data_IF_110542817817
#
_entry.id   IF_110542817817
#
_cell.length_a   1.000
_cell.length_b   1.000
_cell.length_c   1.000
_cell.angle_alpha   90.00
_cell.angle_beta   90.00
_cell.angle_gamma   90.00
#
_symmetry.space_group_name_H-M   'P 1'
#
loop_
_entity.id
_entity.type
_entity.pdbx_description
1 polymer ?
#
# COMPACT_ATOMS: atom_id res chain seq x y z
N UNK A 1 2.59 -3.66 -25.96
CA UNK A 1 2.39 -5.00 -25.03
C UNK A 1 1.42 -5.84 -26.22
N UNK A 2 0.48 -5.33 -26.67
CA UNK A 2 -0.81 -5.46 -27.90
C UNK A 2 -0.06 -6.31 -29.30
N UNK A 3 0.88 -5.48 -29.89
CA UNK A 3 0.82 -5.48 -31.12
C UNK A 3 2.03 -6.53 -31.32
N UNK A 4 3.24 -7.11 -30.35
CA UNK A 4 4.10 -7.72 -30.75
C UNK A 4 3.75 -9.70 -30.98
N UNK A 5 2.38 -9.61 -29.42
CA UNK A 5 1.82 -10.74 -29.20
C UNK A 5 0.56 -11.21 -31.05
N UNK A 6 0.62 -10.22 -31.79
CA UNK A 6 -0.18 -9.74 -32.69
C UNK A 6 0.54 -10.45 -33.84
N UNK A 7 1.99 -9.99 -33.76
CA UNK A 7 2.89 -10.83 -35.06
C UNK A 7 3.65 -11.82 -34.09
N UNK A 8 3.84 -12.26 -33.49
CA UNK A 8 3.83 -14.20 -32.99
C UNK A 8 2.92 -14.44 -33.55
N UNK A 9 1.30 -14.41 -33.16
CA UNK A 9 0.31 -14.70 -33.52
C UNK A 9 0.01 -15.50 -35.31
N UNK A 10 0.59 -14.06 -35.79
CA UNK A 10 0.51 -14.40 -37.38
C UNK A 10 1.37 -15.17 -38.01
N UNK A 11 2.76 -14.86 -37.26
CA UNK A 11 4.29 -15.63 -37.61
C UNK A 11 3.78 -17.45 -37.36
N UNK A 12 3.24 -17.68 -36.20
CA UNK A 12 2.82 -18.52 -36.08
C UNK A 12 1.88 -19.57 -36.71
N UNK A 13 0.50 -18.81 -37.15
CA UNK A 13 -0.19 -19.35 -38.56
C UNK A 13 0.14 -19.35 -39.46
N UNK A 14 1.45 -18.93 -39.69
CA UNK A 14 2.02 -19.00 -40.67
C UNK A 14 2.45 -20.16 -41.66
N UNK A 15 3.07 -20.85 -40.03
CA UNK A 15 4.02 -21.83 -39.97
C UNK A 15 3.13 -22.67 -39.95
N UNK A 16 2.18 -22.80 -39.38
CA UNK A 16 0.83 -23.91 -39.37
C UNK A 16 0.12 -24.54 -40.90
N UNK A 17 0.35 -23.33 -41.87
CA UNK A 17 -0.05 -23.38 -43.45
C UNK A 17 0.80 -23.98 -44.17
N UNK A 18 2.19 -24.29 -43.92
CA UNK A 18 3.38 -25.08 -45.01
C UNK A 18 3.30 -23.74 -46.31
N UNK A 19 2.92 -22.73 -46.24
CA UNK A 19 3.35 -21.29 -47.15
C UNK A 19 4.46 -20.90 -47.14
N UNK A 20 5.25 -20.98 -48.43
CA UNK A 20 7.11 -20.72 -48.24
C UNK A 20 7.49 -19.37 -48.39
N UNK A 21 6.60 -18.24 -47.74
CA UNK A 21 6.43 -17.37 -47.84
C UNK A 21 6.02 -16.09 -47.23
N UNK A 22 6.64 -16.51 -45.78
CA UNK A 22 6.33 -15.09 -44.98
C UNK A 22 7.26 -13.90 -44.86
N UNK A 23 8.18 -13.74 -45.42
CA UNK A 23 9.26 -12.71 -45.16
C UNK A 23 9.18 -11.50 -45.78
N UNK A 24 8.16 -11.32 -46.90
CA UNK A 24 7.17 -10.28 -47.53
C UNK A 24 6.67 -9.22 -46.63
N UNK A 25 5.53 -10.17 -46.04
CA UNK A 25 4.75 -9.14 -45.29
C UNK A 25 5.40 -9.25 -44.02
N UNK A 26 5.75 -10.32 -43.31
CA UNK A 26 6.43 -9.36 -41.94
C UNK A 26 7.57 -8.42 -42.38
N UNK A 27 7.95 -8.20 -43.47
CA UNK A 27 9.12 -7.29 -43.67
C UNK A 27 8.47 -5.72 -43.51
N UNK A 28 7.40 -5.78 -44.20
CA UNK A 28 6.11 -4.89 -44.89
C UNK A 28 5.88 -3.75 -43.58
N UNK A 29 5.38 -5.08 -42.40
CA UNK A 29 4.70 -4.76 -41.25
C UNK A 29 6.06 -4.26 -40.62
N UNK A 30 6.43 -5.03 -40.03
CA UNK A 30 7.94 -4.45 -39.29
C UNK A 30 8.32 -3.10 -40.06
N UNK A 31 8.83 -2.77 -41.10
CA UNK A 31 9.11 -1.15 -41.70
C UNK A 31 8.19 -0.33 -41.29
N UNK A 32 6.43 -0.69 -41.05
CA UNK A 32 5.51 0.21 -41.31
C UNK A 32 5.67 0.71 -39.76
N UNK A 33 5.92 -0.47 -38.67
CA UNK A 33 6.05 -0.35 -37.41
C UNK A 33 7.38 0.57 -36.90
N UNK A 34 8.34 0.64 -38.14
CA UNK A 34 9.56 1.16 -37.30
C UNK A 34 9.50 2.83 -37.81
N UNK A 35 8.46 3.08 -39.10
CA UNK A 35 7.81 3.97 -39.38
C UNK A 35 7.51 5.02 -38.66
N UNK A 36 6.35 3.82 -38.10
CA UNK A 36 5.58 5.13 -37.19
C UNK A 36 5.98 5.41 -35.28
N UNK A 37 7.25 4.52 -35.16
CA UNK A 37 8.06 5.03 -33.98
C UNK A 37 8.99 6.00 -34.68
N UNK A 38 9.12 6.14 -35.62
CA UNK A 38 10.58 7.41 -36.24
C UNK A 38 10.01 8.47 -36.24
N UNK A 39 8.52 8.27 -36.57
CA UNK A 39 7.20 9.87 -36.84
C UNK A 39 6.98 10.33 -35.27
N UNK A 40 6.50 9.22 -34.49
CA UNK A 40 6.62 9.42 -33.24
C UNK A 40 7.72 10.34 -32.22
N UNK A 41 9.26 9.71 -32.52
CA UNK A 41 10.35 10.09 -31.97
C UNK A 41 10.57 11.40 -32.44
N UNK A 42 10.21 11.76 -33.71
CA UNK A 42 10.40 13.17 -34.62
C UNK A 42 9.47 14.35 -33.52
N UNK A 43 8.05 13.56 -33.31
CA UNK A 43 7.25 14.72 -32.51
C UNK A 43 7.61 15.14 -31.19
N UNK A 44 7.95 13.79 -30.41
CA UNK A 44 8.75 14.01 -29.44
C UNK A 44 10.22 15.28 -29.24
N UNK A 45 10.88 14.64 -30.32
CA UNK A 45 11.96 15.75 -30.18
C UNK A 45 11.72 16.99 -30.54
N UNK A 46 10.67 17.64 -31.49
CA UNK A 46 9.85 18.61 -31.52
C UNK A 46 9.76 19.64 -30.39
N UNK A 47 8.41 18.45 -29.48
CA UNK A 47 8.24 19.30 -28.19
C UNK A 47 9.42 19.56 -27.33
N UNK A 48 10.12 18.57 -27.01
CA UNK A 48 11.56 19.03 -26.20
C UNK A 48 12.19 20.43 -26.96
N UNK A 49 12.50 20.53 -28.39
CA UNK A 49 13.17 21.38 -28.67
C UNK A 49 11.87 22.92 -28.46
N UNK A 50 10.61 22.67 -28.60
CA UNK A 50 9.87 23.80 -28.49
C UNK A 50 9.73 24.59 -26.79
N UNK A 51 9.95 22.74 -25.86
CA UNK A 51 10.04 23.19 -24.28
C UNK A 51 11.67 24.01 -23.87
N UNK A 52 12.62 23.73 -24.77
CA UNK A 52 13.58 24.29 -24.68
C UNK A 52 13.49 26.01 -25.09
N UNK A 53 12.79 25.78 -26.17
CA UNK A 53 12.78 27.76 -26.42
C UNK A 53 11.71 28.55 -25.42
N UNK A 54 10.75 27.82 -25.20
CA UNK A 54 10.03 28.71 -24.05
C UNK A 54 10.99 28.95 -22.91
N UNK A 55 11.85 27.98 -22.31
CA UNK A 55 12.64 27.86 -20.79
C UNK A 55 13.68 28.40 -21.59
N UNK A 56 14.34 29.15 -22.59
CA UNK A 56 15.48 29.77 -23.00
C UNK A 56 14.53 31.28 -23.42
N UNK A 57 13.51 31.96 -23.44
CA UNK A 57 12.92 33.25 -23.15
C UNK A 57 12.90 33.99 -22.15
N UNK A 58 13.75 34.67 -22.01
CA UNK A 58 13.89 35.26 -20.63
C UNK A 58 13.20 36.69 -21.25
N UNK A 59 11.94 36.86 -20.53
CA UNK A 59 11.40 38.12 -20.64
C UNK A 59 12.06 39.00 -19.91
N UNK A 60 11.87 40.17 -20.49
CA UNK A 60 12.56 41.37 -19.16
C UNK A 60 11.71 41.84 -18.94
N UNK A 61 12.15 42.16 -17.54
CA UNK A 61 11.10 42.87 -16.39
C UNK A 61 11.04 44.03 -16.36
N UNK A 62 10.08 44.96 -16.69
CA UNK A 62 10.05 46.28 -16.95
C UNK A 62 10.74 46.93 -15.24
N UNK A 63 11.50 47.58 -16.20
CA UNK A 63 12.10 48.62 -14.37
C UNK A 63 11.07 49.43 -13.70
N UNK A 64 10.94 49.21 -12.66
CA UNK A 64 9.99 49.89 -11.47
C UNK A 64 11.29 50.08 -10.54
N UNK A 65 11.97 51.29 -10.46
CA UNK A 65 12.53 51.95 -10.06
C UNK A 65 11.80 51.95 -8.68
N UNK A 66 12.70 50.82 -7.65
CA UNK A 66 12.93 51.01 -6.14
C UNK A 66 14.10 51.46 -5.41
N UNK A 67 14.24 52.78 -4.74
CA UNK A 67 15.28 53.15 -4.35
C UNK A 67 14.89 52.90 -2.53
N UNK A 68 15.52 51.67 -1.90
CA UNK A 68 15.17 50.98 -0.76
C UNK A 68 16.20 50.14 -0.06
N UNK A 69 17.06 50.83 0.54
CA UNK A 69 18.47 50.13 1.21
C UNK A 69 18.28 49.00 2.25
N UNK A 70 18.20 48.23 2.54
CA UNK A 70 18.39 47.00 3.32
C UNK A 70 19.37 45.75 3.40
N UNK A 71 21.04 45.89 3.41
CA UNK A 71 21.45 44.71 3.81
C UNK A 71 22.08 45.66 5.39
N UNK A 72 21.75 44.86 6.83
CA UNK A 72 23.02 44.87 7.48
C UNK A 72 23.81 44.02 7.41
N UNK A 73 25.25 44.90 7.24
CA UNK A 73 26.53 43.73 7.71
C UNK A 73 26.82 42.98 9.52
N UNK A 74 27.31 41.78 8.91
CA UNK A 74 28.06 41.35 10.69
C UNK A 74 28.56 42.19 11.32
N UNK A 75 28.09 42.18 12.35
CA UNK A 75 29.23 42.31 13.32
C UNK A 75 28.62 41.97 14.92
N UNK A 76 29.62 41.72 15.77
CA UNK A 76 29.75 40.75 16.63
C UNK A 76 28.51 41.36 18.23
N UNK A 77 28.59 40.38 19.47
CA UNK A 77 27.98 40.22 20.49
C UNK A 77 28.11 41.89 20.84
N UNK A 78 26.89 42.55 22.00
CA UNK A 78 27.07 42.79 23.48
C UNK A 78 25.66 43.53 23.63
N UNK A 79 25.25 42.62 24.85
CA UNK A 79 24.22 42.64 25.60
C UNK A 79 23.07 44.41 26.02
N UNK A 80 21.58 44.32 26.28
CA UNK A 80 21.62 45.27 27.41
C UNK A 80 20.45 46.07 26.72
N UNK A 81 19.22 45.89 27.12
CA UNK A 81 17.81 46.74 27.70
C UNK A 81 16.49 47.50 26.53
N UNK A 82 15.38 46.84 27.21
CA UNK A 82 14.36 47.76 26.43
C UNK A 82 14.32 48.95 26.63
N UNK A 83 13.66 49.86 25.46
CA UNK A 83 11.77 50.12 26.12
C UNK A 83 11.24 50.73 24.75
N UNK A 84 9.85 50.13 24.83
CA UNK A 84 8.43 51.29 24.71
C UNK A 84 8.19 51.65 23.36
N UNK A 85 6.76 51.71 23.34
CA UNK A 85 5.96 51.78 22.78
C UNK A 85 5.54 52.78 22.16
N UNK A 86 5.01 53.21 21.43
CA UNK A 86 4.30 54.31 20.43
C UNK A 86 3.39 53.29 19.46
N UNK A 87 1.95 53.95 19.76
CA UNK A 87 0.62 53.66 19.14
C UNK A 87 0.35 54.54 18.18
N UNK A 88 -0.31 54.39 16.81
CA UNK A 88 -0.85 55.12 15.65
C UNK A 88 -2.20 54.49 14.86
N UNK A 89 -3.31 54.71 14.98
CA UNK A 89 -4.46 54.29 14.39
C UNK A 89 -4.62 54.66 13.12
N UNK A 90 -4.80 53.11 12.39
CA UNK A 90 -5.99 53.40 10.66
C UNK A 90 -5.75 54.67 9.94
N UNK A 91 -6.02 54.03 8.10
CA UNK A 91 -7.70 53.73 8.20
C UNK A 91 -7.90 52.37 7.21
N UNK A 92 -8.73 52.25 6.91
CA UNK A 92 -8.79 50.85 5.88
C UNK A 92 -9.14 51.64 4.51
N UNK A 93 -9.16 50.13 3.61
CA UNK A 93 -9.10 51.09 2.65
C UNK A 93 -10.60 49.89 2.02
N UNK A 94 -11.39 50.80 1.05
CA UNK A 94 -12.81 50.71 0.70
C UNK A 94 -12.40 49.94 -0.71
N UNK A 95 -13.40 48.63 -0.85
CA UNK A 95 -13.93 48.05 -1.92
C UNK A 95 -14.08 48.41 -3.25
N UNK A 96 -13.49 47.84 -4.00
CA UNK A 96 -14.22 48.48 -5.79
C UNK A 96 -14.11 46.98 -6.30
N UNK A 97 -15.07 46.36 -6.75
CA UNK A 97 -15.03 45.23 -7.64
C UNK A 97 -15.46 45.35 -9.07
N UNK A 98 -14.37 44.48 -9.78
CA UNK A 98 -14.19 44.71 -11.12
C UNK A 98 -15.84 43.79 -11.36
N UNK A 99 -16.89 44.59 -12.50
CA UNK A 99 -17.57 43.87 -13.28
C UNK A 99 -16.78 43.80 -14.42
N UNK A 100 -16.94 42.41 -14.58
CA UNK A 100 -16.67 41.39 -15.83
C UNK A 100 -17.92 40.83 -16.59
N UNK A 101 -18.12 41.62 -17.88
CA UNK A 101 -18.80 40.82 -18.64
C UNK A 101 -18.39 39.90 -19.29
N UNK A 102 -19.13 38.48 -18.87
CA UNK A 102 -19.28 37.45 -19.72
C UNK A 102 -19.83 37.45 -21.13
N UNK A 103 -18.68 36.77 -22.05
CA UNK A 103 -19.43 36.91 -23.71
C UNK A 103 -19.90 35.31 -23.84
N UNK A 104 -21.56 34.91 -24.20
CA UNK A 104 -22.02 33.90 -24.06
C UNK A 104 -21.45 33.63 -26.31
N UNK A 105 -21.41 32.78 -25.87
CA UNK A 105 -20.56 31.62 -27.23
C UNK A 105 -21.84 30.63 -27.40
N UNK A 106 -22.21 30.73 -28.59
CA UNK A 106 -22.80 29.95 -28.92
C UNK A 106 -22.22 28.65 -29.22
N UNK A 107 -23.35 27.35 -28.50
CA UNK A 107 -23.11 25.82 -29.03
C UNK A 107 -23.82 25.66 -30.89
N UNK A 108 -22.46 25.31 -31.42
CA UNK A 108 -23.25 24.64 -32.77
C UNK A 108 -23.23 23.72 -32.45
N UNK A 109 -24.61 23.24 -33.08
CA UNK A 109 -25.74 22.31 -33.46
C UNK A 109 -25.03 21.28 -34.81
N UNK A 110 -24.38 20.04 -34.61
CA UNK A 110 -23.39 19.66 -35.68
C UNK A 110 -24.78 18.11 -35.78
N UNK A 111 -25.25 17.76 -37.19
CA UNK A 111 -26.32 16.71 -37.14
C UNK A 111 -25.64 15.61 -37.33
N UNK A 112 -27.03 14.48 -37.01
CA UNK A 112 -26.90 13.38 -36.89
C UNK A 112 -26.27 12.61 -38.34
N UNK A 113 -25.47 12.10 -38.32
CA UNK A 113 -25.00 10.92 -39.37
C UNK A 113 -25.95 10.03 -39.27
N UNK A 114 -26.77 9.40 -40.07
CA UNK A 114 -27.62 8.25 -39.66
C UNK A 114 -26.48 7.17 -40.69
N UNK A 115 -26.03 5.84 -40.21
CA UNK A 115 -25.63 4.38 -40.15
C UNK A 115 -26.32 3.74 -40.54
N UNK A 116 -26.45 2.29 -41.47
CA UNK A 116 -27.37 1.21 -41.59
C UNK A 116 -26.96 0.06 -40.66
N UNK A 117 -27.80 -0.31 -39.44
CA UNK A 117 -27.75 -1.19 -38.73
C UNK A 117 -27.74 -2.64 -39.69
N UNK A 118 -26.82 -3.01 -40.03
CA UNK A 118 -27.07 -4.63 -40.54
C UNK A 118 -27.17 -5.73 -39.84
N UNK A 119 -28.45 -6.60 -39.56
CA UNK A 119 -28.68 -7.57 -38.79
C UNK A 119 -27.89 -8.69 -38.81
N UNK A 120 -27.71 -9.15 -37.56
CA UNK A 120 -26.93 -10.46 -37.45
C UNK A 120 -27.84 -11.45 -36.95
N UNK A 121 -28.03 -12.83 -37.34
CA UNK A 121 -29.18 -13.20 -36.86
C UNK A 121 -28.81 -14.82 -35.62
N UNK A 122 -29.88 -14.02 -34.66
CA UNK A 122 -29.92 -14.94 -33.65
C UNK A 122 -30.38 -16.22 -33.87
N UNK A 123 -29.05 -17.55 -33.51
CA UNK A 123 -29.39 -18.58 -33.33
C UNK A 123 -30.17 -18.84 -31.99
N UNK A 124 -31.12 -19.75 -32.11
CA UNK A 124 -31.90 -20.43 -30.39
C UNK A 124 -31.14 -21.27 -30.40
N UNK A 125 -30.48 -21.41 -28.85
CA UNK A 125 -30.62 -22.28 -28.57
C UNK A 125 -31.71 -23.08 -27.48
N UNK A 126 -32.08 -24.48 -27.54
CA UNK A 126 -33.44 -24.61 -26.79
C UNK A 126 -32.92 -24.84 -25.22
N UNK A 127 -33.59 -24.17 -24.82
CA UNK A 127 -33.52 -24.45 -23.22
C UNK A 127 -34.51 -25.61 -22.88
N UNK A 128 -33.51 -26.60 -22.30
CA UNK A 128 -34.10 -27.95 -21.56
C UNK A 128 -35.02 -27.69 -20.39
N UNK A 129 -35.71 -27.62 -19.85
CA UNK A 129 -36.00 -27.96 -18.23
C UNK A 129 -35.56 -29.05 -17.80
N UNK A 130 -35.07 -28.94 -16.33
CA UNK A 130 -34.77 -29.53 -15.39
C UNK A 130 -35.89 -29.61 -14.49
N UNK A 131 -37.18 -30.58 -14.52
CA UNK A 131 -38.02 -31.24 -13.45
C UNK A 131 -37.48 -31.12 -12.20
N UNK A 132 -38.28 -30.51 -11.52
CA UNK A 132 -38.20 -30.20 -10.37
C UNK A 132 -39.16 -31.54 -9.38
N UNK A 133 -38.49 -32.48 -8.55
CA UNK A 133 -39.22 -33.41 -7.85
C UNK A 133 -39.35 -33.16 -5.99
N UNK A 134 -40.76 -33.16 -5.68
CA UNK A 134 -40.88 -33.01 -4.66
C UNK A 134 -40.45 -33.83 -3.49
N UNK A 135 -39.93 -34.00 -1.82
CA UNK A 135 -39.79 -34.49 -1.52
C UNK A 135 -40.65 -35.77 -0.83
N UNK A 136 -40.44 -37.14 -0.27
CA UNK A 136 -41.34 -37.88 0.83
C UNK A 136 -40.52 -37.84 2.09
N UNK A 137 -41.48 -37.39 3.03
CA UNK A 137 -41.43 -36.82 4.50
C UNK A 137 -41.59 -38.08 5.34
N UNK A 138 -40.59 -38.72 6.34
CA UNK A 138 -40.84 -39.42 6.85
C UNK A 138 -40.76 -38.74 8.76
N UNK A 139 -41.76 -39.56 8.99
CA UNK A 139 -42.33 -39.11 10.58
C UNK A 139 -41.66 -40.38 11.81
N UNK A 140 -41.18 -39.50 12.71
CA UNK A 140 -41.35 -39.81 14.26
C UNK A 140 -40.95 -40.98 14.71
N UNK A 141 -40.33 -41.01 16.05
CA UNK A 141 -41.46 -40.63 17.34
C UNK A 141 -40.08 -40.16 18.46
N UNK A 142 -40.91 -38.72 19.27
CA UNK A 142 -40.52 -37.86 20.49
C UNK A 142 -40.81 -39.03 21.35
N UNK A 143 -40.16 -38.63 22.66
CA UNK A 143 -39.86 -39.60 23.92
C UNK A 143 -39.97 -38.33 24.77
N UNK A 144 -41.27 -37.85 25.16
CA UNK A 144 -41.33 -36.83 26.07
C UNK A 144 -40.84 -37.30 27.78
N UNK A 145 -40.45 -36.27 28.76
CA UNK A 145 -40.76 -35.96 29.78
C UNK A 145 -40.00 -36.74 31.07
N UNK A 146 -39.29 -36.12 31.62
CA UNK A 146 -39.46 -36.11 33.57
C UNK A 146 -38.85 -34.21 33.43
N UNK A 147 -40.09 -33.64 34.28
CA UNK A 147 -39.87 -32.48 34.71
C UNK A 147 -39.96 -33.15 36.85
N UNK A 148 -39.43 -32.55 37.48
CA UNK A 148 -39.64 -32.26 38.98
C UNK A 148 -39.63 -31.46 39.57
N UNK A 149 -41.27 -30.76 40.15
CA UNK A 149 -41.58 -29.45 41.01
C UNK A 149 -40.81 -29.36 42.20
N UNK A 150 -40.36 -27.86 42.13
CA UNK A 150 -40.95 -27.29 43.28
C UNK A 150 -40.70 -27.35 44.66
N UNK A 151 -40.19 -26.38 45.26
CA UNK A 151 -40.09 -25.88 47.05
C UNK A 151 -40.03 -24.20 46.71
N UNK A 152 -41.02 -23.71 47.86
CA UNK A 152 -41.28 -22.28 48.11
C UNK A 152 -40.74 -21.63 48.97
N UNK A 153 -41.12 -20.79 48.97
CA UNK A 153 -40.85 -19.64 50.56
C UNK A 153 -39.57 -19.40 51.08
N UNK A 154 -39.10 -17.98 51.16
CA UNK A 154 -39.56 -16.75 51.65
C UNK A 154 -38.55 -15.67 52.07
N UNK A 155 -39.09 -14.84 51.91
CA UNK A 155 -38.23 -13.15 52.60
C UNK A 155 -38.73 -13.00 53.69
N UNK A 156 -37.83 -12.28 54.62
CA UNK A 156 -37.89 -10.96 54.54
C UNK A 156 -35.98 -10.20 55.15
N UNK A 157 -36.13 -9.04 54.73
CA UNK A 157 -35.15 -7.79 55.46
C UNK A 157 -35.64 -7.11 56.49
N UNK A 158 -35.10 -6.39 57.44
CA UNK A 158 -33.75 -5.34 57.38
C UNK A 158 -32.92 -4.87 58.47
N UNK A 159 -32.35 -3.66 57.81
CA UNK A 159 -31.55 -2.82 58.95
C UNK A 159 -30.04 -2.98 59.48
N UNK A 160 -28.98 -2.16 59.25
CA UNK A 160 -29.11 -0.93 59.36
C UNK A 160 -27.93 -0.37 60.61
N UNK A 161 -27.07 -0.27 60.56
CA UNK A 161 -26.18 1.49 60.93
C UNK A 161 -24.97 1.13 60.99
N UNK A 162 -24.18 2.71 61.03
CA UNK A 162 -22.75 3.37 60.63
C UNK A 162 -22.35 3.41 62.19
N UNK A 163 -20.91 4.53 62.53
CA UNK A 163 -20.21 4.49 61.42
C UNK A 163 -18.22 4.49 62.20
N UNK A 164 -17.30 5.31 61.53
CA UNK A 164 -16.13 5.81 61.45
C UNK A 164 -15.11 5.02 62.84
N UNK A 165 -13.64 5.19 61.96
CA UNK A 165 -12.80 6.86 62.58
C UNK A 165 -11.77 6.32 61.58
N UNK A 166 -10.49 7.34 60.83
CA UNK A 166 -10.12 7.28 60.21
C UNK A 166 -8.22 7.55 61.29
N UNK A 167 -7.38 6.45 60.95
CA UNK A 167 -6.20 6.90 61.44
C UNK A 167 -5.10 6.55 60.21
N UNK A 168 -4.48 7.81 59.74
CA UNK A 168 -3.41 7.41 59.02
C UNK A 168 -2.01 7.17 60.17
N UNK A 169 -0.91 6.26 59.96
CA UNK A 169 0.16 7.09 59.61
C UNK A 169 1.58 5.85 58.36
N UNK A 170 2.12 6.77 57.37
CA UNK A 170 3.05 6.53 57.50
C UNK A 170 3.73 5.91 56.00
N UNK A 171 4.05 6.24 55.31
CA UNK A 171 4.63 5.82 53.89
C UNK A 171 6.37 4.87 54.28
N UNK A 172 6.13 3.34 53.92
CA UNK A 172 6.99 2.88 53.79
C UNK A 172 6.71 2.06 52.17
N UNK A 173 7.10 2.51 51.38
CA UNK A 173 6.95 2.53 49.67
C UNK A 173 7.98 1.14 49.98
N UNK A 174 7.50 0.04 49.11
CA UNK A 174 8.02 -0.80 48.55
C UNK A 174 7.70 -1.69 47.10
N UNK A 175 7.13 -0.67 46.31
CA UNK A 175 6.60 -1.00 44.85
C UNK A 175 6.94 -1.82 44.08
N UNK A 176 6.55 -3.04 43.68
CA UNK A 176 6.47 -3.71 42.89
C UNK A 176 6.07 -2.77 41.63
N UNK A 177 6.94 -2.79 40.61
CA UNK A 177 6.19 -1.93 39.19
C UNK A 177 5.33 -3.46 38.44
N UNK A 178 4.22 -2.95 38.10
CA UNK A 178 3.29 -3.94 37.10
C UNK A 178 2.05 -3.43 37.79
N UNK A 179 1.06 -2.68 36.83
CA UNK A 179 -0.42 -2.20 37.42
C UNK A 179 -1.15 -3.94 37.51
N UNK A 180 -1.77 -4.39 38.61
CA UNK A 180 -2.80 -5.01 38.90
C UNK A 180 -3.84 -4.73 37.87
N UNK A 181 -4.54 -5.60 36.83
CA UNK A 181 -5.84 -4.91 36.26
C UNK A 181 -7.07 -6.01 37.10
N UNK A 182 -7.92 -5.15 37.48
CA UNK A 182 -9.03 -5.36 38.71
C UNK A 182 -10.05 -6.25 37.06
N UNK A 183 -10.24 -7.49 37.61
CA UNK A 183 -11.29 -8.21 36.63
C UNK A 183 -12.58 -8.13 36.58
N UNK A 184 -13.04 -7.14 35.67
CA UNK A 184 -14.55 -7.44 35.46
C UNK A 184 -14.71 -7.79 34.07
N UNK A 185 -14.80 -8.55 32.97
CA UNK A 185 -15.74 -9.56 32.58
C UNK A 185 -14.85 -10.52 31.79
N UNK A 186 -15.76 -11.74 32.08
CA UNK A 186 -14.94 -12.85 31.46
C UNK A 186 -15.03 -13.29 30.34
N UNK A 187 -14.74 -13.35 29.46
CA UNK A 187 -14.45 -14.39 28.06
C UNK A 187 -12.55 -14.76 28.25
N UNK A 188 -12.37 -15.90 28.94
CA UNK A 188 -11.01 -16.47 28.54
C UNK A 188 -10.57 -16.57 27.22
N UNK A 189 -9.50 -15.80 26.48
CA UNK A 189 -9.04 -16.69 25.49
C UNK A 189 -7.76 -17.42 26.19
N UNK A 190 -8.42 -18.72 26.22
CA UNK A 190 -7.23 -19.62 26.73
C UNK A 190 -6.22 -19.61 25.72
N UNK A 191 -4.92 -18.58 26.64
CA UNK A 191 -3.42 -18.75 26.10
C UNK A 191 -3.06 -20.18 26.91
N UNK A 192 -3.04 -21.43 25.93
CA UNK A 192 -2.69 -22.29 25.85
C UNK A 192 -1.08 -21.89 25.97
N UNK A 193 0.10 -22.64 27.36
CA UNK A 193 1.05 -22.32 26.64
C UNK A 193 1.42 -23.13 25.75
N UNK A 194 1.92 -22.21 24.49
CA UNK A 194 3.29 -23.06 23.75
C UNK A 194 4.57 -23.89 24.51
N UNK A 195 4.19 -24.74 24.95
CA UNK A 195 5.10 -26.01 25.15
C UNK A 195 6.11 -25.95 24.00
N UNK A 196 7.46 -25.78 24.46
CA UNK A 196 8.45 -25.58 23.55
C UNK A 196 8.52 -26.11 22.01
N UNK A 197 8.80 -25.44 21.37
CA UNK A 197 9.56 -25.49 20.20
C UNK A 197 11.06 -24.00 20.27
N UNK A 198 11.93 -24.94 20.15
CA UNK A 198 13.20 -23.97 20.08
C UNK A 198 13.08 -23.22 18.53
N UNK A 199 13.70 -22.13 19.07
CA UNK A 199 13.91 -21.18 17.79
C UNK A 199 14.94 -21.89 16.27
N UNK A 200 14.66 -23.22 16.59
CA UNK A 200 15.88 -24.28 15.72
C UNK A 200 14.90 -24.57 14.15
N UNK A 201 14.28 -23.75 12.99
CA UNK A 201 14.54 -24.70 12.69
C UNK A 201 13.05 -23.93 11.12
N UNK A 202 13.38 -22.59 10.80
CA UNK A 202 12.20 -22.04 10.31
C UNK A 202 12.19 -22.60 8.79
N UNK A 203 13.42 -23.10 8.22
CA UNK A 203 13.54 -24.19 6.99
C UNK A 203 12.95 -25.53 6.95
N UNK A 204 12.21 -25.90 8.33
CA UNK A 204 11.38 -27.17 8.39
C UNK A 204 10.02 -27.02 8.48
N UNK A 205 9.58 -25.54 8.41
CA UNK A 205 8.46 -25.35 8.31
C UNK A 205 8.08 -24.99 7.30
N UNK A 206 8.94 -24.74 5.83
CA UNK A 206 8.71 -24.37 4.58
C UNK A 206 8.26 -25.88 3.94
N UNK A 207 7.15 -27.07 4.39
CA UNK A 207 6.92 -27.90 3.59
C UNK A 207 5.35 -27.95 3.70
N UNK A 208 5.01 -28.86 2.87
CA UNK A 208 3.12 -29.44 2.50
C UNK A 208 2.48 -29.77 4.25
N UNK A 209 3.34 -30.02 5.01
CA UNK A 209 2.71 -30.02 6.27
C UNK A 209 2.17 -28.44 6.80
N UNK A 210 2.82 -27.83 6.64
CA UNK A 210 2.72 -26.41 7.69
C UNK A 210 2.44 -25.36 6.48
N UNK A 211 3.72 -24.59 5.93
CA UNK A 211 3.58 -24.10 4.76
C UNK A 211 4.43 -24.15 3.61
N UNK A 212 4.26 -24.40 2.05
CA UNK A 212 4.89 -24.83 1.19
C UNK A 212 4.36 -23.58 0.21
N UNK A 213 4.43 -22.36 0.94
CA UNK A 213 3.82 -20.66 -0.29
C UNK A 213 2.90 -21.46 -1.16
N UNK A 214 1.92 -22.77 -1.41
CA UNK A 214 1.06 -23.25 -2.69
C UNK A 214 -0.21 -23.32 -1.82
N UNK A 215 -0.20 -24.43 -1.38
CA UNK A 215 -1.50 -24.94 -0.79
C UNK A 215 -2.48 -23.56 0.78
N UNK A 216 -3.62 -23.64 0.50
CA UNK A 216 -4.31 -23.31 2.06
C UNK A 216 -4.15 -21.70 1.80
N UNK A 217 -3.71 -20.86 0.39
CA UNK A 217 -3.23 -19.72 0.21
C UNK A 217 -4.75 -18.79 0.69
N UNK A 218 -5.72 -19.28 0.39
CA UNK A 218 -7.38 -18.89 0.89
C UNK A 218 -7.31 -18.56 2.37
N UNK A 219 -7.00 -19.08 3.30
CA UNK A 219 -6.77 -18.81 4.83
C UNK A 219 -6.05 -17.53 4.89
N UNK A 220 -4.90 -16.85 4.10
CA UNK A 220 -4.42 -15.47 4.35
C UNK A 220 -5.17 -14.22 3.16
N UNK A 221 -5.89 -15.11 2.33
CA UNK A 221 -6.62 -13.98 1.26
C UNK A 221 -7.07 -15.03 0.23
N UNK A 222 -8.31 -14.73 0.27
CA UNK A 222 -9.54 -14.74 -0.39
C UNK A 222 -9.06 -14.14 -2.26
N UNK A 223 -8.84 -15.44 -3.26
CA UNK A 223 -9.00 -14.54 -4.58
C UNK A 223 -9.80 -13.36 -5.10
N UNK A 224 -9.48 -12.07 -5.28
CA UNK A 224 -10.43 -10.91 -5.57
C UNK A 224 -10.05 -9.87 -6.18
N UNK A 225 -9.83 -9.39 -7.20
CA UNK A 225 -9.62 -8.08 -7.83
C UNK A 225 -9.69 -6.62 -6.99
N UNK A 226 -10.66 -6.77 -6.48
CA UNK A 226 -10.79 -4.90 -5.41
C UNK A 226 -9.71 -5.02 -4.93
N UNK A 227 -8.73 -5.69 -4.15
CA UNK A 227 -7.66 -5.35 -3.52
C UNK A 227 -6.35 -4.34 -4.16
N UNK A 228 -6.60 -4.85 -5.64
CA UNK A 228 -5.24 -4.90 -6.21
C UNK A 228 -5.79 -3.67 -7.96
N UNK A 229 -7.29 -3.88 -8.30
CA UNK A 229 -7.89 -2.96 -9.34
C UNK A 229 -8.53 -1.66 -8.76
N UNK A 230 -8.84 -0.53 -9.29
CA UNK A 230 -9.43 0.73 -8.80
C UNK A 230 -10.44 0.63 -9.66
N UNK A 231 -11.72 1.28 -8.27
CA UNK A 231 -12.76 0.80 -9.33
C UNK A 231 -13.68 2.27 -9.47
N UNK A 232 -12.88 3.36 -9.64
CA UNK A 232 -13.29 4.39 -9.37
C UNK A 232 -11.65 5.64 -9.77
N UNK A 233 -12.01 6.88 -10.03
CA UNK A 233 -10.59 7.62 -10.36
C UNK A 233 -9.66 7.36 -9.33
N UNK A 234 -8.92 7.90 -10.24
CA UNK A 234 -7.36 7.90 -9.20
C UNK A 234 -7.12 9.36 -8.23
N UNK A 235 -6.46 9.01 -7.21
CA UNK A 235 -6.43 9.60 -6.07
C UNK A 235 -5.29 11.07 -6.54
N UNK A 236 -6.17 12.12 -6.24
CA UNK A 236 -5.44 13.46 -6.66
C UNK A 236 -4.81 13.65 -4.99
N UNK A 237 -3.34 14.04 -5.58
CA UNK A 237 -2.53 14.19 -4.33
C UNK A 237 -2.85 15.62 -3.98
N UNK A 238 -3.44 15.57 -2.41
CA UNK A 238 -3.25 17.03 -1.39
C UNK A 238 -1.80 17.47 -1.10
N UNK A 239 -1.58 18.82 -1.64
CA UNK A 239 -0.51 19.54 -1.41
C UNK A 239 -0.24 20.07 -0.12
N UNK A 240 -1.35 19.82 0.48
CA UNK A 240 -1.13 20.21 1.91
C UNK A 240 -1.00 18.79 3.06
N UNK A 241 -1.49 17.85 2.62
CA UNK A 241 -0.98 16.54 3.31
C UNK A 241 0.50 15.95 2.78
N UNK A 242 1.33 15.76 4.80
CA UNK A 242 2.80 15.74 4.84
C UNK A 242 2.85 14.05 4.54
N UNK A 243 4.29 14.01 4.15
CA UNK A 243 4.53 12.60 4.33
C UNK A 243 4.73 12.19 5.92
N UNK A 244 4.44 10.96 6.48
CA UNK A 244 4.81 10.56 8.02
C UNK A 244 5.29 9.29 7.86
N UNK A 245 6.69 9.64 8.57
CA UNK A 245 7.31 8.62 9.40
C UNK A 245 7.03 8.15 10.40
N UNK A 246 6.78 6.84 10.30
CA UNK A 246 6.05 6.21 12.19
C UNK A 246 7.32 5.01 12.22
N UNK A 247 7.38 4.72 13.65
CA UNK A 247 8.19 3.55 14.38
C UNK A 247 7.44 3.05 15.20
N UNK A 248 7.70 1.78 15.36
CA UNK A 248 7.13 0.99 16.32
C UNK A 248 8.51 0.71 16.84
N UNK A 249 8.03 0.40 18.37
CA UNK A 249 8.93 -0.13 19.51
C UNK A 249 8.74 -1.41 19.53
N UNK A 250 9.65 -2.33 19.01
CA UNK A 250 9.93 -3.66 19.27
C UNK A 250 10.90 -4.20 20.06
N UNK A 251 10.82 -4.55 21.01
CA UNK A 251 11.49 -4.88 22.15
C UNK A 251 12.62 -5.69 21.59
N UNK A 252 13.66 -5.62 21.65
CA UNK A 252 14.92 -6.42 21.41
C UNK A 252 14.72 -7.98 21.95
N UNK A 253 13.81 -8.14 22.89
CA UNK A 253 14.24 -9.62 22.93
C UNK A 253 12.78 -10.26 22.52
N UNK A 254 12.38 -9.47 21.63
CA UNK A 254 11.10 -10.17 20.49
C UNK A 254 11.56 -10.59 19.73
N UNK A 255 10.69 -11.70 19.39
CA UNK A 255 11.26 -13.07 18.24
C UNK A 255 9.88 -13.00 17.20
N UNK A 256 9.81 -12.93 16.42
CA UNK A 256 8.53 -13.15 15.55
C UNK A 256 8.02 -15.09 15.47
N UNK A 257 7.14 -15.39 15.74
CA UNK A 257 6.45 -16.42 15.55
C UNK A 257 5.95 -16.53 14.02
N UNK A 258 6.47 -17.51 13.87
CA UNK A 258 6.19 -18.07 12.53
C UNK A 258 5.02 -18.83 12.60
N UNK A 259 4.06 -18.92 11.91
CA UNK A 259 2.47 -19.69 11.78
C UNK A 259 2.36 -20.41 10.84
N UNK A 260 2.05 -21.29 10.67
CA UNK A 260 1.99 -22.67 9.33
C UNK A 260 0.58 -22.19 8.84
N UNK A 261 -0.11 -22.79 7.90
CA UNK A 261 -1.53 -22.18 6.68
C UNK A 261 -2.79 -22.57 7.60
N UNK A 262 -2.99 -23.16 8.49
CA UNK A 262 -3.72 -23.66 9.56
C UNK A 262 -4.68 -22.90 9.76
N UNK A 263 -4.03 -21.64 10.15
CA UNK A 263 -5.05 -21.08 10.89
C UNK A 263 -4.59 -19.34 10.84
N UNK A 264 -5.85 -18.22 10.55
CA UNK A 264 -5.80 -17.37 10.43
C UNK A 264 -4.58 -16.45 11.36
N UNK A 265 -4.02 -15.39 10.92
CA UNK A 265 -3.18 -14.21 11.63
C UNK A 265 -3.93 -13.21 12.06
N UNK A 266 -4.23 -12.80 13.03
CA UNK A 266 -4.59 -11.24 13.42
C UNK A 266 -3.67 -10.19 13.49
N UNK A 267 -4.07 -9.14 13.05
CA UNK A 267 -3.41 -8.09 13.18
C UNK A 267 -3.79 -6.64 14.04
N UNK A 268 -3.23 -5.81 14.88
CA UNK A 268 -3.96 -4.66 15.78
C UNK A 268 -4.13 -3.76 14.52
N UNK A 269 -3.57 -3.87 13.54
CA UNK A 269 -3.02 -2.63 12.61
C UNK A 269 -2.98 -2.89 11.26
N UNK A 270 -3.49 -2.13 10.41
CA UNK A 270 -3.88 -2.31 9.23
C UNK A 270 -2.39 -2.40 8.09
N UNK A 271 -1.27 -1.86 8.66
CA UNK A 271 -0.13 -2.33 7.65
C UNK A 271 1.23 -2.54 9.26
N UNK A 272 1.11 -3.74 9.37
CA UNK A 272 1.72 -3.85 10.50
C UNK A 272 3.34 -3.85 10.56
N UNK A 273 4.17 -3.35 11.02
CA UNK A 273 5.91 -3.24 10.41
C UNK A 273 6.35 -4.52 11.33
N UNK A 274 5.75 -5.00 12.21
CA UNK A 274 6.58 -6.87 12.48
C UNK A 274 5.18 -7.18 13.02
N UNK A 275 5.41 -8.62 13.19
CA UNK A 275 4.42 -9.44 14.11
C UNK A 275 4.81 -11.02 13.55
N UNK A 276 3.50 -11.75 13.84
CA UNK A 276 3.45 -13.18 13.53
C UNK A 276 3.45 -13.06 11.84
N UNK A 277 3.87 -13.88 11.27
CA UNK A 277 4.06 -14.42 9.97
C UNK A 277 4.26 -15.59 9.29
N UNK A 278 4.42 -16.09 8.16
CA UNK A 278 3.85 -17.13 7.46
C UNK A 278 5.83 -17.92 7.31
N UNK A 279 6.10 -18.88 7.87
CA UNK A 279 7.04 -19.73 6.81
C UNK A 279 8.05 -19.14 5.63
N UNK A 280 7.11 -19.44 4.71
CA UNK A 280 7.10 -19.26 3.36
C UNK A 280 7.45 -17.47 2.75
N UNK A 281 8.32 -16.78 3.22
CA UNK A 281 8.28 -15.62 2.53
C UNK A 281 7.78 -15.27 1.13
N UNK A 282 7.79 -14.25 0.49
CA UNK A 282 7.76 -13.74 -1.01
C UNK A 282 9.10 -13.90 -1.53
N UNK A 283 9.31 -14.37 -2.63
CA UNK A 283 9.79 -13.76 -3.17
C UNK A 283 9.94 -12.54 -3.42
N UNK A 284 11.50 -12.29 -3.60
CA UNK A 284 11.48 -10.35 -3.89
C UNK A 284 11.08 -10.48 -5.51
N UNK A 285 10.78 -9.18 -5.55
CA UNK A 285 10.11 -8.55 -6.89
C UNK A 285 8.53 -7.88 -6.60
N UNK A 286 7.98 -7.20 -8.00
CA UNK A 286 6.51 -6.80 -8.24
C UNK A 286 5.36 -8.14 -8.17
N UNK A 287 4.54 -7.78 -7.39
CA UNK A 287 3.40 -8.29 -7.34
C UNK A 287 1.95 -7.84 -7.71
N UNK A 288 1.15 -8.02 -8.47
CA UNK A 288 -0.13 -7.81 -8.35
C UNK A 288 -1.17 -7.21 -7.18
N UNK A 289 -1.18 -8.33 -6.19
CA UNK A 289 -1.34 -8.36 -4.92
C UNK A 289 -0.36 -9.36 -3.77
N UNK A 290 0.07 -8.91 -2.87
CA UNK A 290 0.63 -9.71 -1.93
C UNK A 290 0.35 -9.59 -0.38
N UNK A 291 -0.15 -10.62 0.60
CA UNK A 291 -0.86 -11.03 1.73
C UNK A 291 0.57 -10.24 2.55
N UNK A 292 -0.50 -9.51 3.93
CA UNK A 292 0.37 -9.14 5.13
C UNK A 292 1.73 -9.80 5.37
N UNK A 293 1.11 -11.46 5.49
CA UNK A 293 2.16 -12.75 6.44
C UNK A 293 2.83 -12.93 5.82
N UNK A 294 3.08 -12.59 4.14
CA UNK A 294 4.12 -12.89 3.17
C UNK A 294 5.31 -12.36 3.22
N UNK A 295 5.16 -10.46 2.92
CA UNK A 295 5.60 -9.45 3.42
C UNK A 295 6.14 -9.02 4.40
N UNK A 296 5.80 -9.43 5.45
CA UNK A 296 5.98 -9.21 7.06
C UNK A 296 7.19 -9.74 7.07
N UNK A 297 7.35 -11.15 6.98
CA UNK A 297 8.75 -12.09 6.54
C UNK A 297 10.05 -11.62 6.06
N UNK A 298 9.03 -11.35 4.70
CA UNK A 298 10.84 -10.11 3.78
C UNK A 298 10.90 -9.26 4.91
N UNK A 299 10.19 -8.26 5.66
CA UNK A 299 11.11 -7.54 6.32
C UNK A 299 11.63 -7.27 7.72
N UNK A 300 11.06 -8.72 8.13
CA UNK A 300 12.46 -9.55 8.76
C UNK A 300 13.73 -9.87 8.36
N UNK A 301 13.49 -10.09 7.35
CA UNK A 301 15.08 -10.52 6.30
C UNK A 301 15.67 -9.79 6.06
N UNK A 302 15.09 -7.81 6.48
CA UNK A 302 15.35 -6.99 5.77
C UNK A 302 15.22 -6.07 4.59
N UNK A 303 13.61 -6.92 4.27
CA UNK A 303 13.91 -6.24 2.66
C UNK A 303 13.28 -5.07 3.14
N UNK A 304 12.41 -4.14 2.18
CA UNK A 304 11.72 -2.78 2.03
C UNK A 304 10.47 -3.60 1.18
N UNK A 305 9.46 -3.04 1.73
CA UNK A 305 8.02 -3.31 1.16
C UNK A 305 7.50 -1.60 0.65
N UNK A 306 7.75 -2.10 -0.43
CA UNK A 306 6.41 -0.52 -1.49
C UNK A 306 5.27 -1.01 -1.63
N UNK A 307 4.40 -0.52 -0.74
CA UNK A 307 2.71 -1.08 -1.00
C UNK A 307 1.98 1.10 -1.63
N UNK A 308 1.21 0.64 -2.57
CA UNK A 308 0.05 1.79 -2.97
C UNK A 308 -1.32 0.84 -3.09
N UNK A 309 -2.16 2.57 -2.58
CA UNK A 309 -3.67 1.88 -2.88
C UNK A 309 -3.64 1.76 -4.54
N UNK A 310 -4.35 0.67 -5.13
CA UNK A 310 -4.80 0.69 -6.22
C UNK A 310 -5.22 1.91 -6.96
N UNK A 311 -6.56 2.88 -6.99
CA UNK A 311 -6.49 3.98 -6.71
C UNK A 311 -5.12 5.32 -7.18
N UNK A 312 -3.97 4.77 -6.87
CA UNK A 312 -2.94 5.67 -6.39
C UNK A 312 -2.49 6.32 -8.57
N UNK A 313 -2.34 7.55 -8.49
CA UNK A 313 -2.13 8.08 -9.85
C UNK A 313 -0.85 6.83 -10.65
N UNK A 314 -1.14 6.11 -11.70
CA UNK A 314 -0.12 5.21 -11.84
C UNK A 314 1.58 6.25 -12.48
N UNK A 315 1.76 7.50 -12.83
CA UNK A 315 2.69 7.70 -12.72
C UNK A 315 3.42 8.24 -11.27
N UNK A 316 3.12 8.28 -10.29
CA UNK A 316 3.23 8.28 -9.05
C UNK A 316 3.66 7.03 -8.32
N UNK A 317 3.27 5.56 -8.73
CA UNK A 317 3.78 4.45 -8.26
C UNK A 317 4.78 3.91 -9.19
N UNK A 318 4.61 4.37 -10.49
CA UNK A 318 6.03 4.16 -11.09
C UNK A 318 7.11 4.95 -11.06
N UNK A 319 6.77 6.15 -10.73
CA UNK A 319 8.19 7.00 -9.80
C UNK A 319 8.68 6.19 -8.65
N UNK A 320 7.99 6.11 -8.21
CA UNK A 320 8.34 5.05 -6.67
C UNK A 320 9.05 3.66 -6.58
N UNK A 321 8.58 2.75 -7.78
CA UNK A 321 8.59 1.85 -8.35
C UNK A 321 10.45 1.85 -8.70
N UNK A 322 10.42 2.58 -9.24
CA UNK A 322 12.04 2.86 -10.20
C UNK A 322 13.02 3.43 -9.02
N UNK A 323 12.78 4.18 -7.95
CA UNK A 323 13.35 4.35 -7.09
C UNK A 323 13.41 3.04 -6.07
N UNK A 324 12.73 2.30 -5.92
CA UNK A 324 12.59 0.96 -5.00
C UNK A 324 13.44 -0.02 -5.33
N UNK A 325 13.11 -0.36 -6.97
CA UNK A 325 13.70 -0.93 -7.69
C UNK A 325 15.38 -0.58 -7.78
N UNK A 326 16.02 0.68 -7.95
CA UNK A 326 17.52 0.76 -8.34
C UNK A 326 18.26 1.15 -7.20
N UNK A 327 17.25 0.58 -5.46
CA UNK A 327 17.89 0.71 -4.60
C UNK A 327 18.59 -0.26 -3.76
N UNK A 328 17.62 -1.50 -4.15
CA UNK A 328 18.15 -2.47 -3.71
C UNK A 328 17.32 -3.97 -3.89
N UNK A 329 18.30 -5.13 -4.07
CA UNK A 329 17.57 -6.49 -4.46
C UNK A 329 16.57 -6.96 -3.58
N UNK A 330 16.35 -6.41 -2.17
CA UNK A 330 15.90 -7.16 -1.53
C UNK A 330 14.53 -5.85 -1.12
N UNK A 331 13.99 -5.71 -2.21
CA UNK A 331 12.24 -5.33 -2.49
C UNK A 331 11.17 -6.13 -2.53
N UNK A 332 10.26 -5.75 -1.74
CA UNK A 332 8.62 -6.29 -2.96
C UNK A 332 7.97 -5.48 -3.25
N UNK A 333 7.37 -5.34 -4.24
CA UNK A 333 6.18 -4.01 -4.30
C UNK A 333 5.10 -4.93 -4.61
N UNK A 334 3.71 -4.43 -4.25
CA UNK A 334 2.53 -4.86 -4.14
C UNK A 334 1.42 -3.65 -3.83
N UNK A 335 0.01 -3.89 -4.44
CA UNK A 335 -0.96 -2.98 -4.42
C UNK A 335 -1.61 -3.60 -2.87
N UNK A 336 -2.36 -2.80 -2.42
CA UNK A 336 -2.87 -2.90 -1.24
C UNK A 336 -3.77 -1.76 -0.69
N UNK A 337 -4.96 -2.03 -0.74
CA UNK A 337 -6.08 -0.58 0.22
C UNK A 337 -5.89 -0.86 1.35
N UNK A 338 -5.23 -1.34 2.24
CA UNK A 338 -4.70 -0.79 3.56
C UNK A 338 -4.05 0.11 3.55
N UNK A 339 -3.47 0.82 2.77
CA UNK A 339 -2.70 2.25 2.38
C UNK A 339 -3.70 3.37 2.53
N UNK A 340 -3.84 4.07 3.41
CA UNK A 340 -4.87 5.45 3.33
C UNK A 340 -4.78 5.91 1.89
N UNK A 341 -6.33 6.38 1.56
CA UNK A 341 -6.28 7.37 0.38
C UNK A 341 -5.50 8.56 0.24
N UNK A 342 -5.18 9.13 2.01
CA UNK A 342 -4.61 10.35 1.80
C UNK A 342 -3.50 10.35 1.58
N UNK A 343 -2.54 9.34 1.88
CA UNK A 343 -0.99 9.16 2.10
C UNK A 343 -0.78 7.39 1.11
N UNK A 344 -1.20 7.56 -0.44
CA UNK A 344 -1.65 6.26 -0.96
C UNK A 344 -0.13 5.64 -1.17
N UNK A 345 1.08 5.93 -1.14
CA UNK A 345 2.04 5.44 -0.79
C UNK A 345 2.63 5.00 0.43
N UNK A 346 3.62 3.68 0.41
CA UNK A 346 4.13 3.75 1.44
C UNK A 346 5.08 2.44 1.22
N UNK A 347 6.34 2.66 1.94
CA UNK A 347 7.78 2.39 2.54
C UNK A 347 7.71 1.73 3.81
N UNK A 348 7.56 0.10 3.65
CA UNK A 348 7.96 -0.22 5.38
C UNK A 348 8.84 -1.30 5.50
N UNK A 349 9.12 -1.25 6.49
CA UNK A 349 10.56 -1.87 6.38
C UNK A 349 10.39 -2.34 7.98
N UNK A 350 11.05 -3.53 9.03
CA UNK A 350 11.06 -3.91 10.05
C UNK A 350 10.97 -3.00 11.15
N UNK A 351 9.71 -2.80 12.27
CA UNK A 351 9.60 -1.97 12.68
C UNK A 351 9.42 -0.49 12.22
N UNK A 352 9.10 0.02 11.18
CA UNK A 352 9.47 1.64 10.26
C UNK A 352 8.25 1.42 9.39
N UNK A 353 7.49 2.69 8.68
CA UNK A 353 6.93 2.59 8.18
C UNK A 353 6.38 4.12 7.76
N UNK A 354 6.97 4.58 6.44
CA UNK A 354 6.87 5.98 5.77
C UNK A 354 5.85 5.63 4.51
N UNK A 355 4.45 6.90 5.19
CA UNK A 355 3.54 7.41 4.25
C UNK A 355 3.14 8.17 3.96
N UNK A 356 3.14 8.30 2.20
CA UNK A 356 3.93 9.73 1.21
C UNK A 356 2.37 9.95 0.15
N UNK A 357 1.96 11.12 0.54
CA UNK A 357 0.97 11.69 -0.17
C UNK A 357 1.26 11.74 -1.26
N UNK A 358 2.94 11.92 -2.00
CA UNK A 358 3.27 11.93 -3.06
C UNK A 358 4.97 11.34 -2.84
N UNK A 359 5.53 11.11 -4.31
CA UNK A 359 6.78 10.58 -4.52
C UNK A 359 7.85 12.08 -4.27
N UNK A 360 8.40 11.61 -2.92
CA UNK A 360 9.71 12.53 -2.78
C UNK A 360 11.33 11.89 -2.75
N UNK A 361 11.40 11.58 -3.75
CA UNK A 361 12.77 11.02 -3.93
C UNK A 361 13.86 11.09 -3.19
N UNK A 362 14.25 12.45 -2.29
CA UNK A 362 15.22 12.21 -1.31
C UNK A 362 14.71 11.56 -0.35
N UNK A 363 13.39 12.03 0.52
CA UNK A 363 13.38 10.88 1.49
C UNK A 363 12.46 9.70 1.28
N UNK A 364 12.46 9.22 0.00
CA UNK A 364 12.27 7.98 0.09
C UNK A 364 13.49 7.05 -0.40
N UNK A 365 14.39 7.86 -0.60
CA UNK A 365 16.26 7.38 -0.75
C UNK A 365 16.90 7.19 0.62
N UNK A 366 16.45 8.23 1.18
CA UNK A 366 16.92 8.66 3.18
C UNK A 366 16.60 7.35 3.52
N UNK A 367 14.91 6.78 3.70
CA UNK A 367 14.49 5.99 4.43
C UNK A 367 14.80 4.76 3.94
N UNK A 368 15.11 4.39 2.55
CA UNK A 368 15.57 3.24 2.02
C UNK A 368 17.44 2.75 3.00
N UNK A 369 18.14 3.85 2.80
CA UNK A 369 19.00 3.70 3.63
C UNK A 369 19.31 3.97 5.41
N UNK A 370 18.00 4.96 5.42
CA UNK A 370 18.50 4.23 7.36
C UNK A 370 18.01 3.48 7.94
N UNK A 371 16.87 2.71 6.76
CA UNK A 371 15.65 1.70 7.72
C UNK A 371 15.89 0.00 6.88
N UNK A 372 16.41 0.03 5.80
CA UNK A 372 16.26 -1.78 5.17
C UNK A 372 17.56 -2.44 5.80
N UNK A 373 17.89 -3.56 5.77
CA UNK A 373 18.32 -4.28 6.38
C UNK A 373 18.63 -4.34 7.58
N UNK A 374 17.58 -3.65 8.54
CA UNK A 374 17.10 -3.70 9.75
C UNK A 374 16.76 -4.90 10.28
N UNK A 375 16.57 -6.07 10.07
CA UNK A 375 15.04 -7.17 10.40
C UNK A 375 16.64 -7.92 11.13
N UNK A 376 15.39 -8.66 11.80
CA UNK A 376 15.50 -9.50 12.88
C UNK A 376 17.02 -10.71 12.69
N UNK A 377 16.28 -11.23 11.51
CA UNK A 377 17.44 -12.21 10.77
C UNK A 377 17.80 -11.45 9.45
N UNK A 378 19.38 -11.55 9.44
CA UNK A 378 20.17 -10.77 8.26
C UNK A 378 20.38 -12.29 6.74
N UNK A 379 19.40 -12.21 5.95
CA UNK A 379 19.44 -13.07 5.17
C UNK A 379 18.84 -12.43 4.00
N UNK A 380 19.82 -12.75 2.67
CA UNK A 380 19.37 -12.60 1.50
C UNK A 380 18.84 -13.12 0.91
N UNK A 381 18.33 -14.53 1.01
CA UNK A 381 17.63 -15.72 0.15
C UNK A 381 16.45 -15.07 -0.50
N UNK A 382 15.92 -16.03 -1.49
CA UNK A 382 14.88 -15.23 -2.24
C UNK A 382 13.68 -16.63 -1.57
N UNK A 383 12.53 -15.82 -1.84
CA UNK A 383 11.37 -16.63 -1.18
C UNK A 383 10.77 -17.99 -1.67
N UNK A 384 9.96 -18.12 -1.04
CA UNK A 384 9.05 -19.61 -1.93
C UNK A 384 7.73 -19.15 -2.38
N UNK A 385 6.97 -17.85 -1.57
CA UNK A 385 5.52 -17.58 -2.09
C UNK A 385 5.56 -16.66 -3.21
N UNK A 386 5.33 -16.93 -4.84
CA UNK A 386 5.57 -16.42 -5.59
C UNK A 386 3.88 -16.19 -6.61
N UNK A 387 2.96 -16.55 -5.73
CA UNK A 387 1.22 -16.58 -6.50
C UNK A 387 1.57 -14.99 -6.76
N UNK A 388 0.59 -14.54 -7.95
CA UNK A 388 0.75 -13.26 -8.67
C UNK A 388 2.22 -12.69 -8.38
N UNK A 389 3.43 -12.88 -8.90
CA UNK A 389 4.80 -12.78 -8.89
C UNK A 389 4.22 -12.02 -10.25
N UNK A 390 4.34 -10.47 -10.40
CA UNK A 390 4.68 -9.87 -12.34
C UNK A 390 6.28 -10.06 -12.53
N UNK A 391 7.14 -9.62 -11.91
CA UNK A 391 8.50 -9.82 -11.80
C UNK A 391 9.51 -9.75 -11.25
N UNK A 392 10.67 -10.97 -10.77
CA UNK A 392 11.31 -10.94 -9.46
C UNK A 392 12.12 -10.04 -9.69
N UNK A 393 12.64 -9.45 -8.89
CA UNK A 393 13.62 -8.47 -8.28
C UNK A 393 15.28 -8.92 -8.94
N UNK A 394 15.55 -7.95 -9.75
CA UNK A 394 17.02 -7.71 -10.23
C UNK A 394 18.22 -7.39 -8.83
N UNK A 395 19.42 -8.34 -8.98
CA UNK A 395 20.06 -7.88 -8.17
C UNK A 395 20.69 -6.31 -8.41
N UNK A 396 20.87 -5.53 -7.33
CA UNK A 396 21.53 -3.81 -8.14
C UNK A 396 22.64 -3.69 -7.65
N UNK A 397 23.55 -3.97 -6.28
CA UNK A 397 24.78 -3.87 -6.21
C UNK A 397 25.34 -5.69 -5.85
N UNK A 398 24.73 -5.81 -4.69
CA UNK A 398 25.33 -7.68 -4.40
C UNK A 398 24.34 -7.90 -4.12
N UNK A 399 23.78 -9.44 -4.20
CA UNK A 399 22.86 -10.65 -3.40
C UNK A 399 22.80 -9.88 -2.02
N UNK A 400 23.37 -9.16 -1.09
CA UNK A 400 23.87 -9.10 0.46
C UNK A 400 23.39 -7.38 0.01
N UNK A 401 22.83 -6.88 -1.22
CA UNK A 401 22.93 -5.03 -1.17
C UNK A 401 23.55 -4.39 -0.27
N UNK A 402 24.98 -4.78 -0.22
CA UNK A 402 26.38 -4.18 0.68
C UNK A 402 26.10 -2.69 0.05
N UNK A 403 25.82 -2.05 -1.02
CA UNK A 403 25.40 -0.87 -1.25
C UNK A 403 24.23 -0.45 -1.98
N UNK A 404 23.50 0.26 -0.71
CA UNK A 404 22.06 0.72 -1.05
C UNK A 404 21.98 1.85 -1.59
N UNK A 405 21.37 1.82 -2.41
CA UNK A 405 20.36 3.41 -3.34
C UNK A 405 21.85 3.95 -4.18
N UNK A 406 22.81 2.67 -4.75
CA UNK A 406 24.31 3.17 -5.45
C UNK A 406 23.84 4.11 -7.12
N UNK A 407 22.69 4.21 -7.44
CA UNK A 407 22.20 4.72 -8.70
C UNK A 407 21.91 6.84 -7.92
N UNK A 408 21.51 6.87 -6.54
CA UNK A 408 21.30 8.29 -5.57
C UNK A 408 22.40 8.47 -4.99
N UNK A 409 23.07 8.99 -5.87
CA UNK A 409 24.81 9.90 -5.27
C UNK A 409 24.12 11.29 -4.86
N UNK A 410 24.48 11.58 -3.51
CA UNK A 410 24.24 13.19 -2.77
C UNK A 410 22.45 13.53 -2.91
N UNK A 411 21.65 12.16 -2.90
CA UNK A 411 20.30 12.61 -2.73
C UNK A 411 20.26 12.13 -0.93
#
# INVERSE_FOLDING_TARGET
MKPLMFIFLIVALSFAKGEEQPSALLSALLNKEFEDINADLDVLKKDMDEKSKRDTEIVPEPEEAWTGKWFPARVTQSTTKRPKTVSHKTPKPTTMVPKTTIPTTATPTTAVSTTPTTAVPTTAVPTTAIPTSAKPTTSVPITEVHQHEAGTSTTPSPKSTAPTVRVEPEESWTGKWFPEITAASSKKPTAAPASGMDGNNMWQMINSTCDDGKQNLTVDWQPNNRDYECDGPYLEPDPSVKATLEQEYIPAAYVARHVCMKSEIPYDQPLPTFGPHRPAWARYGEYTFLPIQRFLHNMEHGGVIMLYHPCTHPALVNKLKKIVKSCLYRHVISASRLVPQDKPLALMTWGWRLLLPNVDTSLAVQFIREHALHGYEKTHRDGFYDQLLVSPAEVVSTPDDQEICPRYKGV
#
